data_IF_796796980716
#
_entry.id   IF_796796980716
#
_cell.length_a   1.000
_cell.length_b   1.000
_cell.length_c   1.000
_cell.angle_alpha   90.00
_cell.angle_beta   90.00
_cell.angle_gamma   90.00
#
_symmetry.space_group_name_H-M   'P 1'
#
loop_
_entity.id
_entity.type
_entity.pdbx_description
1 polymer ?
#
# COMPACT_ATOMS: atom_id res chain seq x y z
N UNK A 1 -15.04 -32.21 32.98
CA UNK A 1 -14.97 -30.97 31.86
C UNK A 1 -13.87 -29.94 31.26
N UNK A 2 -13.53 -30.23 30.49
CA UNK A 2 -12.21 -29.88 29.66
C UNK A 2 -13.07 -28.48 29.41
N UNK A 3 -12.45 -27.28 29.22
CA UNK A 3 -12.75 -25.98 28.69
C UNK A 3 -11.38 -26.04 27.98
N UNK A 4 -12.18 -26.23 26.52
CA UNK A 4 -11.32 -25.55 25.26
C UNK A 4 -11.52 -24.17 25.04
N UNK A 5 -10.90 -23.25 25.82
CA UNK A 5 -10.33 -22.02 25.13
C UNK A 5 -10.46 -22.17 23.82
N UNK A 6 -11.70 -21.55 23.66
CA UNK A 6 -11.72 -21.12 22.04
C UNK A 6 -10.74 -20.21 21.43
N UNK A 7 -9.28 -20.96 20.96
CA UNK A 7 -8.39 -20.14 20.22
C UNK A 7 -9.37 -19.61 18.62
N UNK A 8 -10.07 -18.47 18.97
CA UNK A 8 -10.50 -17.71 17.37
C UNK A 8 -9.09 -17.76 16.47
N UNK A 9 -8.42 -19.13 15.79
CA UNK A 9 -7.55 -18.97 15.10
C UNK A 9 -8.57 -18.11 13.79
N UNK A 10 -8.99 -16.57 13.58
CA UNK A 10 -9.09 -16.06 12.61
C UNK A 10 -7.76 -16.04 11.72
N UNK A 11 -7.75 -16.04 10.61
CA UNK A 11 -6.74 -16.41 9.73
C UNK A 11 -6.92 -14.80 9.27
N UNK A 12 -7.24 -13.99 9.75
CA UNK A 12 -7.65 -12.06 9.65
C UNK A 12 -6.19 -12.07 9.32
N UNK A 13 -5.36 -12.14 7.91
CA UNK A 13 -4.26 -11.21 7.66
C UNK A 13 -4.03 -9.86 7.83
N UNK A 14 -4.24 -9.48 9.11
CA UNK A 14 -4.30 -8.66 9.74
C UNK A 14 -2.81 -7.89 9.72
N UNK A 15 -3.77 -6.61 8.62
CA UNK A 15 -2.02 -5.39 8.51
C UNK A 15 -1.89 -5.02 9.80
N UNK A 16 -0.76 -5.43 10.19
CA UNK A 16 -0.28 -4.33 11.54
C UNK A 16 0.88 -3.58 11.50
N UNK A 17 0.59 -3.24 12.73
CA UNK A 17 1.97 -1.70 12.65
C UNK A 17 3.58 -2.55 12.50
N UNK A 18 3.65 -3.70 12.58
CA UNK A 18 4.71 -4.57 13.26
C UNK A 18 5.77 -5.14 11.43
N UNK A 19 4.71 -4.53 10.59
CA UNK A 19 5.48 -4.91 8.82
C UNK A 19 5.35 -3.48 8.33
N UNK A 20 4.87 -2.16 9.30
CA UNK A 20 5.11 -0.98 8.71
C UNK A 20 6.28 -0.64 7.97
N UNK A 21 6.11 0.07 6.71
CA UNK A 21 7.34 0.33 5.58
C UNK A 21 7.72 2.08 6.48
N UNK A 22 9.05 2.05 6.56
CA UNK A 22 9.66 3.38 6.68
C UNK A 22 10.33 3.95 5.72
N UNK A 23 10.79 5.73 6.02
CA UNK A 23 11.48 6.47 4.46
C UNK A 23 12.82 5.40 3.95
N UNK A 24 13.22 4.01 4.19
CA UNK A 24 13.68 3.00 3.71
C UNK A 24 13.13 2.00 2.67
N UNK A 25 11.67 2.30 2.74
CA UNK A 25 11.03 1.61 1.74
C UNK A 25 10.91 2.31 0.23
N UNK A 26 11.14 2.01 -0.78
CA UNK A 26 10.56 2.81 -1.75
C UNK A 26 9.14 2.26 -2.40
N UNK A 27 8.03 2.92 -2.93
CA UNK A 27 7.11 2.45 -3.13
C UNK A 27 7.37 2.34 -4.83
N UNK A 28 7.77 2.89 -5.59
CA UNK A 28 8.58 2.54 -6.98
C UNK A 28 8.89 0.69 -7.24
N UNK A 29 9.65 0.50 -5.95
CA UNK A 29 9.59 -0.83 -5.86
C UNK A 29 8.59 -2.07 -6.02
N UNK A 30 8.66 -2.86 -6.90
CA UNK A 30 7.94 -4.11 -6.85
C UNK A 30 7.48 -4.69 -5.78
N UNK A 31 6.45 -4.57 -5.31
CA UNK A 31 5.38 -5.27 -3.96
C UNK A 31 4.12 -5.53 -5.00
N UNK A 32 3.41 -6.52 -3.51
CA UNK A 32 2.17 -7.06 -4.19
C UNK A 32 1.61 -7.31 -2.58
N UNK A 33 -0.10 -6.69 -2.71
CA UNK A 33 -0.71 -6.47 -1.58
C UNK A 33 -0.50 -5.36 -1.02
N UNK A 34 -0.85 -5.13 0.50
CA UNK A 34 -1.17 -4.06 1.20
C UNK A 34 0.46 -3.19 2.36
N UNK A 35 1.12 -2.24 2.08
CA UNK A 35 1.93 -1.89 2.76
C UNK A 35 0.96 -1.05 4.04
N UNK A 36 1.64 -1.33 5.00
CA UNK A 36 1.19 -0.09 6.44
C UNK A 36 2.09 0.74 6.63
N UNK A 37 1.56 1.81 6.87
CA UNK A 37 2.81 3.41 6.63
C UNK A 37 2.10 3.82 8.47
N UNK A 38 3.54 4.03 9.35
CA UNK A 38 3.15 4.26 10.72
C UNK A 38 4.23 5.16 11.42
N UNK A 39 4.31 6.70 10.87
CA UNK A 39 4.78 7.45 11.03
C UNK A 39 5.91 7.59 10.29
N UNK A 40 6.18 6.95 9.13
CA UNK A 40 7.37 7.77 8.60
C UNK A 40 6.99 7.51 7.11
N UNK A 41 7.26 8.62 6.30
CA UNK A 41 6.91 8.60 4.84
C UNK A 41 7.74 7.74 4.00
N UNK A 42 7.33 6.75 3.26
CA UNK A 42 8.12 6.01 2.00
C UNK A 42 8.90 7.08 1.05
N UNK A 43 9.47 6.39 0.36
CA UNK A 43 9.91 7.57 -0.97
C UNK A 43 8.85 6.96 -1.97
N UNK A 44 8.94 8.31 -2.77
CA UNK A 44 7.75 8.18 -3.64
C UNK A 44 6.23 7.70 -3.42
N UNK A 45 5.92 8.17 -2.30
CA UNK A 45 4.46 8.30 -1.20
C UNK A 45 4.01 10.09 -1.99
N UNK A 46 2.36 9.79 -1.85
CA UNK A 46 1.66 11.69 -2.46
C UNK A 46 2.43 12.06 -1.58
N UNK A 47 3.35 13.25 -1.82
CA UNK A 47 3.77 14.61 -0.86
C UNK A 47 2.35 15.10 0.04
N UNK A 48 1.45 15.37 -0.36
CA UNK A 48 0.49 15.90 0.96
C UNK A 48 -0.38 15.14 1.89
N UNK A 49 -0.06 13.53 1.37
CA UNK A 49 -0.36 12.53 2.52
C UNK A 49 0.15 12.83 3.55
N UNK A 50 -0.66 12.29 4.97
CA UNK A 50 -0.39 11.85 6.15
C UNK A 50 0.57 10.55 6.39
N UNK A 51 2.08 10.33 6.77
CA UNK A 51 2.88 9.34 6.95
C UNK A 51 2.07 8.24 7.38
N UNK A 52 0.61 8.40 7.84
CA UNK A 52 -0.39 7.30 8.19
C UNK A 52 -1.37 6.88 7.58
N UNK A 53 -1.30 5.29 7.49
CA UNK A 53 -2.37 4.78 6.24
C UNK A 53 -1.81 3.56 5.68
N UNK A 54 -2.22 3.47 4.31
CA UNK A 54 -1.87 2.02 3.67
C UNK A 54 -1.16 2.58 2.16
N UNK A 55 -0.38 1.83 1.72
CA UNK A 55 -0.89 1.76 0.31
C UNK A 55 -1.08 0.50 -0.19
N UNK A 56 -1.89 -0.01 -1.18
CA UNK A 56 -2.11 -1.06 -2.26
C UNK A 56 -1.46 -1.17 -3.47
N UNK A 57 -0.77 -2.29 -3.80
CA UNK A 57 -0.37 -3.03 -4.78
C UNK A 57 -0.92 -3.89 -5.51
N UNK A 58 -1.66 -3.77 -7.02
CA UNK A 58 -2.14 -4.81 -7.32
C UNK A 58 -1.36 -4.30 -8.95
N UNK A 59 -1.64 -6.07 -9.15
CA UNK A 59 -0.86 -6.08 -11.11
C UNK A 59 -1.91 -6.45 -11.87
N UNK A 60 -2.45 -5.30 -12.33
CA UNK A 60 -3.31 -5.82 -13.92
C UNK A 60 -2.84 -6.36 -14.38
N UNK A 61 -2.03 -6.43 -15.76
CA UNK A 61 -1.18 -7.34 -16.42
C UNK A 61 0.08 -7.34 -15.82
N UNK A 62 0.61 -8.89 -16.69
CA UNK A 62 1.81 -9.14 -16.25
C UNK A 62 2.91 -7.48 -16.40
N UNK A 63 4.14 -7.56 -15.29
CA UNK A 63 4.76 -6.61 -15.07
C UNK A 63 3.59 -5.10 -14.97
N UNK A 64 2.72 -5.20 -15.36
CA UNK A 64 1.74 -3.67 -15.30
C UNK A 64 1.06 -3.37 -13.55
N UNK A 65 0.93 -2.50 -13.30
CA UNK A 65 0.35 -2.34 -11.61
C UNK A 65 -0.50 -1.29 -11.69
N UNK A 66 -1.03 -0.97 -10.65
CA UNK A 66 -1.80 -0.13 -9.79
C UNK A 66 -1.56 0.37 -8.09
N UNK A 67 -1.37 1.33 -7.84
CA UNK A 67 -1.39 1.93 -6.86
C UNK A 67 -2.09 2.60 -6.01
N UNK A 68 -2.63 2.21 -4.56
CA UNK A 68 -3.85 3.03 -3.80
C UNK A 68 -3.24 3.71 -3.13
N UNK A 69 -3.25 4.80 -2.52
CA UNK A 69 -2.69 5.18 -1.52
C UNK A 69 -3.53 5.67 -0.38
N UNK A 70 -4.11 5.34 0.89
CA UNK A 70 -5.02 6.15 1.71
C UNK A 70 -4.42 6.74 2.22
N UNK A 71 -4.38 7.54 3.29
CA UNK A 71 -4.13 8.01 4.36
C UNK A 71 -4.89 8.00 5.92
N UNK A 72 -4.77 8.16 6.96
CA UNK A 72 -6.00 8.77 7.96
C UNK A 72 -6.33 9.59 7.87
N UNK A 73 -6.51 10.25 7.19
CA UNK A 73 -7.33 11.27 6.94
C UNK A 73 -8.52 11.12 5.61
N UNK A 74 -8.36 10.02 5.26
CA UNK A 74 -9.34 9.58 4.02
C UNK A 74 -8.90 10.11 2.57
N UNK A 75 -7.98 10.67 2.57
CA UNK A 75 -7.09 11.32 0.96
C UNK A 75 -7.05 10.01 0.56
N UNK A 76 -7.19 10.21 -0.76
CA UNK A 76 -6.79 8.98 -1.63
C UNK A 76 -6.51 9.18 -2.97
N UNK A 77 -5.26 8.19 -3.25
CA UNK A 77 -4.43 8.67 -4.75
C UNK A 77 -4.36 7.61 -5.26
N UNK A 78 -4.24 7.75 -6.21
CA UNK A 78 -4.16 5.96 -7.75
C UNK A 78 -3.18 6.95 -8.66
N UNK A 79 -2.11 5.79 -8.75
CA UNK A 79 -1.08 5.91 -9.83
C UNK A 79 -1.53 4.80 -10.25
N UNK A 80 -0.53 4.56 -11.56
CA UNK A 80 -0.45 3.03 -12.33
C UNK A 80 1.10 2.88 -12.66
N UNK A 81 1.96 1.46 -12.74
CA UNK A 81 2.81 1.86 -13.39
C UNK A 81 2.89 0.26 -15.00
N UNK A 82 2.66 1.55 -15.56
CA UNK A 82 2.25 0.75 -17.03
C UNK A 82 2.61 1.55 -17.99
N UNK A 83 2.92 1.06 -19.41
CA UNK A 83 3.65 1.87 -20.70
C UNK A 83 3.53 0.87 -21.71
N UNK A 84 3.99 1.48 -22.57
CA UNK A 84 4.36 0.07 -24.16
C UNK A 84 5.37 -1.01 -23.36
N UNK A 85 5.68 -1.90 -24.12
CA UNK A 85 6.35 -3.00 -24.00
C UNK A 85 8.22 -2.39 -23.62
N UNK A 86 8.47 -2.78 -22.28
CA UNK A 86 9.53 -1.88 -22.57
C UNK A 86 10.03 -0.79 -21.81
N UNK A 87 9.12 -0.51 -21.53
CA UNK A 87 8.98 1.18 -21.40
C UNK A 87 7.90 1.59 -19.74
N UNK A 88 8.27 0.71 -19.21
CA UNK A 88 6.84 0.53 -18.37
C UNK A 88 7.53 1.73 -16.68
N UNK A 89 6.49 2.75 -16.69
CA UNK A 89 6.92 4.19 -15.90
C UNK A 89 6.30 4.50 -15.32
N UNK A 90 6.12 4.81 -13.94
CA UNK A 90 5.34 5.36 -12.77
C UNK A 90 4.40 6.49 -13.38
N UNK A 91 3.27 6.60 -13.06
CA UNK A 91 2.55 8.19 -13.43
C UNK A 91 3.01 8.50 -11.96
N UNK A 92 2.48 10.35 -12.11
CA UNK A 92 2.29 11.00 -11.14
C UNK A 92 1.34 10.25 -10.12
N UNK A 93 0.75 10.72 -9.04
CA UNK A 93 -0.23 10.08 -7.86
C UNK A 93 -1.29 11.18 -8.62
N UNK A 94 -2.39 10.96 -8.67
CA UNK A 94 -3.99 11.11 -9.04
C UNK A 94 -4.36 11.64 -7.65
N UNK A 95 -5.02 12.59 -7.44
CA UNK A 95 -5.37 12.45 -6.43
C UNK A 95 -7.01 12.39 -6.30
N UNK A 96 -8.16 11.99 -5.37
CA UNK A 96 -9.17 11.63 -5.90
C UNK A 96 -9.82 12.61 -4.80
N UNK A 97 -11.43 13.03 -5.05
CA UNK A 97 -11.94 13.89 -4.57
C UNK A 97 -11.93 14.98 -3.82
N UNK A 98 -11.01 15.66 -4.06
CA UNK A 98 -10.65 16.96 -4.06
C UNK A 98 -11.86 18.15 -4.45
#
# INVERSE_FOLDING_TARGET
MFILNGQKISNDYRINSQNAVGSEFDLNTPFYGIKHINGERPQNYPKDFLPWGICISIETVVSARVQIAIDSMNHIAIRNYSGPTGSLIWSNWKVLGE
#
